data_IF_046916187595
#
_entry.id   IF_046916187595
#
_cell.length_a   1.000
_cell.length_b   1.000
_cell.length_c   1.000
_cell.angle_alpha   90.00
_cell.angle_beta   90.00
_cell.angle_gamma   90.00
#
_symmetry.space_group_name_H-M   'P 1'
#
loop_
_entity.id
_entity.type
_entity.pdbx_description
1 polymer ?
#
# COMPACT_ATOMS: atom_id res chain seq x y z
N UNK A 1 -19.60 -27.00 13.72
CA UNK A 1 -19.39 -25.55 13.85
C UNK A 1 -18.04 -24.64 13.85
N UNK A 2 -17.40 -24.19 12.64
CA UNK A 2 -16.06 -23.53 13.09
C UNK A 2 -16.54 -22.05 13.71
N UNK A 3 -15.68 -21.94 14.94
CA UNK A 3 -15.55 -20.50 15.29
C UNK A 3 -15.26 -19.78 14.44
N UNK A 4 -15.65 -18.26 14.67
CA UNK A 4 -15.22 -16.90 13.42
C UNK A 4 -13.74 -16.63 14.19
N UNK A 5 -12.76 -16.95 12.97
CA UNK A 5 -11.25 -16.48 13.01
C UNK A 5 -10.91 -14.90 12.72
N UNK A 6 -10.86 -14.05 13.43
CA UNK A 6 -10.34 -12.61 13.68
C UNK A 6 -8.51 -12.50 13.74
N UNK A 7 -7.88 -13.25 12.89
CA UNK A 7 -6.63 -13.64 13.47
C UNK A 7 -6.14 -12.51 12.33
N UNK A 8 -6.64 -12.71 11.03
CA UNK A 8 -6.23 -11.64 9.93
C UNK A 8 -4.97 -11.92 9.55
N UNK A 9 -4.55 -12.73 9.13
CA UNK A 9 -2.95 -13.40 8.74
C UNK A 9 -2.59 -12.43 7.62
N UNK A 10 -3.83 -11.90 6.69
CA UNK A 10 -3.12 -11.54 5.62
C UNK A 10 -2.95 -10.23 6.11
N UNK A 11 -3.07 -9.53 6.90
CA UNK A 11 -2.53 -8.05 7.16
C UNK A 11 -1.30 -7.89 7.69
N UNK A 12 -0.44 -8.61 6.40
CA UNK A 12 1.23 -8.64 6.69
C UNK A 12 1.52 -7.59 7.37
N UNK A 13 2.17 -7.50 8.03
CA UNK A 13 3.33 -5.89 9.02
C UNK A 13 3.84 -5.45 8.23
N UNK A 14 4.46 -5.83 7.11
CA UNK A 14 5.27 -5.21 6.11
C UNK A 14 4.13 -4.11 5.43
N UNK A 15 3.05 -4.46 5.08
CA UNK A 15 2.15 -3.34 4.30
C UNK A 15 1.13 -3.18 5.16
N UNK A 16 0.71 -3.29 6.39
CA UNK A 16 0.23 -3.17 7.37
C UNK A 16 0.20 -1.99 8.26
N UNK A 17 0.72 -0.69 7.86
CA UNK A 17 2.20 0.46 8.36
C UNK A 17 1.69 1.23 7.60
N UNK A 18 1.29 2.56 8.13
CA UNK A 18 0.60 3.84 7.79
C UNK A 18 1.02 4.16 6.27
N UNK A 19 2.98 4.78 7.07
CA UNK A 19 3.84 5.45 5.60
C UNK A 19 3.62 4.34 4.53
N UNK A 20 3.76 3.05 4.69
CA UNK A 20 4.03 1.95 3.33
C UNK A 20 2.30 2.22 2.79
N UNK A 21 1.57 1.94 3.82
CA UNK A 21 0.12 1.80 2.99
C UNK A 21 0.00 2.81 2.08
N UNK A 22 0.59 4.28 2.58
CA UNK A 22 0.22 5.81 1.85
C UNK A 22 0.77 5.71 0.36
N UNK A 23 2.41 5.05 0.63
CA UNK A 23 3.47 4.83 -0.24
C UNK A 23 2.14 4.11 -1.55
N UNK A 24 2.22 2.92 -1.33
CA UNK A 24 1.52 1.97 -1.97
C UNK A 24 0.20 2.54 -2.32
N UNK A 25 -0.98 2.69 -1.65
CA UNK A 25 -1.96 3.50 -2.45
C UNK A 25 -1.54 4.18 -3.27
N UNK A 26 -1.12 5.16 -3.55
CA UNK A 26 -0.64 6.43 -4.46
C UNK A 26 -0.18 5.45 -5.55
N UNK A 27 0.60 4.96 -5.21
CA UNK A 27 0.85 3.71 -6.42
C UNK A 27 0.49 2.97 -7.17
N UNK A 28 -0.78 2.52 -6.88
CA UNK A 28 -1.77 1.59 -6.83
C UNK A 28 -2.20 2.91 -8.15
N UNK A 29 -2.82 4.03 -8.36
CA UNK A 29 -3.22 4.73 -8.95
C UNK A 29 -2.80 5.03 -10.37
N UNK A 30 -1.35 4.72 -10.35
CA UNK A 30 -0.74 4.82 -11.15
C UNK A 30 0.19 3.87 -12.33
N UNK A 31 0.17 3.96 -13.19
CA UNK A 31 0.92 2.85 -14.24
C UNK A 31 2.54 3.59 -14.44
N UNK A 32 2.55 4.02 -14.96
CA UNK A 32 4.15 5.09 -15.03
C UNK A 32 4.34 5.43 -13.96
N UNK A 33 4.11 5.05 -12.50
CA UNK A 33 4.97 5.55 -11.62
C UNK A 33 4.90 6.71 -10.53
N UNK A 34 5.23 7.54 -9.98
CA UNK A 34 5.68 8.53 -9.17
C UNK A 34 6.97 8.88 -8.68
N UNK A 35 7.35 10.21 -8.95
CA UNK A 35 8.71 10.60 -8.69
C UNK A 35 8.70 10.52 -7.67
N UNK A 36 9.92 10.53 -6.19
CA UNK A 36 9.85 10.87 -5.18
C UNK A 36 9.51 12.40 -5.04
N UNK A 37 9.35 12.92 -5.32
CA UNK A 37 9.12 14.78 -4.86
C UNK A 37 7.68 14.03 -4.50
N UNK A 38 6.70 13.48 -5.76
CA UNK A 38 5.40 13.24 -5.84
C UNK A 38 4.77 12.57 -4.52
N UNK A 39 5.58 11.52 -4.45
CA UNK A 39 5.74 10.39 -2.93
C UNK A 39 5.44 11.57 -1.63
N UNK A 40 6.91 12.54 -1.70
CA UNK A 40 6.65 12.97 -0.35
C UNK A 40 5.75 14.03 -0.36
N UNK A 41 5.16 14.74 -1.53
CA UNK A 41 3.92 15.50 -1.10
C UNK A 41 2.71 14.86 -0.59
N UNK A 42 2.13 14.14 -1.66
CA UNK A 42 1.24 12.97 -1.67
C UNK A 42 1.07 12.29 0.21
N UNK A 43 2.05 11.75 0.03
CA UNK A 43 2.30 11.21 1.57
C UNK A 43 2.73 11.49 2.62
N UNK A 44 2.62 12.94 2.56
CA UNK A 44 3.05 13.84 3.28
C UNK A 44 4.45 13.69 4.34
N UNK A 45 5.71 12.83 3.82
CA UNK A 45 6.69 12.30 4.06
C UNK A 45 8.16 13.14 4.09
N UNK A 46 8.76 12.95 5.25
CA UNK A 46 10.30 13.39 4.76
C UNK A 46 11.20 13.14 4.34
N UNK A 47 12.08 13.51 3.73
CA UNK A 47 13.09 13.20 2.73
C UNK A 47 13.34 11.62 3.12
N UNK A 48 14.34 11.96 4.77
CA UNK A 48 14.65 10.67 5.26
C UNK A 48 13.31 9.80 5.88
N UNK A 49 12.21 9.69 5.89
CA UNK A 49 11.66 8.50 6.26
C UNK A 49 10.66 8.31 5.29
N UNK A 50 10.75 9.19 3.62
CA UNK A 50 10.16 8.31 2.68
C UNK A 50 11.52 7.32 1.95
N UNK A 51 12.57 7.83 2.00
CA UNK A 51 13.83 6.84 1.41
C UNK A 51 14.02 5.43 2.40
N UNK A 52 13.75 5.54 3.68
CA UNK A 52 13.87 4.58 4.54
C UNK A 52 12.67 3.75 4.05
N UNK A 53 11.39 4.01 4.13
CA UNK A 53 9.95 2.91 3.75
C UNK A 53 10.36 2.68 2.22
N UNK A 54 10.96 3.54 1.32
CA UNK A 54 11.19 2.74 0.04
C UNK A 54 12.00 1.89 0.00
N UNK A 55 13.34 1.94 0.89
CA UNK A 55 14.18 1.31 0.55
C UNK A 55 13.60 -0.38 1.26
N UNK A 56 12.64 -0.59 2.22
CA UNK A 56 12.26 -1.47 2.90
C UNK A 56 11.26 -2.23 1.46
N UNK A 57 10.30 -1.37 0.87
CA UNK A 57 9.57 -1.86 0.02
C UNK A 57 10.49 -2.31 -1.46
N UNK A 58 11.44 -1.64 -1.70
CA UNK A 58 12.22 -2.16 -2.79
C UNK A 58 13.17 -3.58 -2.60
N UNK A 59 13.68 -3.48 -0.87
CA UNK A 59 14.07 -4.91 -0.60
C UNK A 59 13.04 -6.14 -0.49
N UNK A 60 11.73 -5.53 -0.43
CA UNK A 60 11.16 -6.88 -0.36
C UNK A 60 10.26 -7.19 -2.08
N UNK A 61 11.00 -6.44 -2.44
CA UNK A 61 10.79 -6.69 -4.02
C UNK A 61 8.80 -6.39 -4.58
N UNK A 62 8.28 -5.45 -3.48
CA UNK A 62 7.50 -4.69 -3.97
C UNK A 62 6.92 -3.75 -5.02
N UNK A 63 8.15 -2.51 -4.89
CA UNK A 63 8.21 -1.69 -5.92
C UNK A 63 9.86 -1.97 -6.45
N UNK A 64 9.66 -0.99 -7.92
CA UNK A 64 11.03 -0.85 -8.80
C UNK A 64 11.44 0.79 -8.40
N UNK A 65 12.78 1.23 -8.39
CA UNK A 65 12.91 2.42 -8.54
C UNK A 65 13.82 2.73 -9.68
N UNK A 66 13.84 3.54 -10.50
CA UNK A 66 14.39 3.81 -11.38
C UNK A 66 15.17 5.20 -11.52
N UNK A 67 16.07 5.71 -12.07
CA UNK A 67 16.68 7.02 -12.05
C UNK A 67 16.84 7.72 -13.53
N UNK A 68 16.63 9.11 -13.77
CA UNK A 68 17.25 9.39 -15.05
C UNK A 68 18.01 10.71 -14.61
N UNK A 69 18.30 10.60 -15.61
CA UNK A 69 19.47 12.16 -15.33
C UNK A 69 20.51 11.75 -14.59
N UNK A 70 21.63 13.03 -14.18
CA UNK A 70 22.68 12.55 -13.75
C UNK A 70 23.43 13.94 -12.78
N UNK A 71 23.28 13.39 -11.46
CA UNK A 71 23.75 14.69 -10.58
C UNK A 71 22.51 15.33 -9.76
N UNK A 72 22.35 16.77 -10.10
CA UNK A 72 21.41 17.28 -9.15
C UNK A 72 20.20 17.33 -10.29
N UNK A 73 20.09 16.43 -11.69
CA UNK A 73 18.71 16.78 -11.97
C UNK A 73 18.51 15.27 -12.08
N UNK A 74 19.27 14.41 -11.64
CA UNK A 74 18.56 13.05 -11.60
C UNK A 74 17.47 12.73 -10.55
N UNK A 75 16.69 12.00 -11.68
CA UNK A 75 14.82 11.82 -10.58
C UNK A 75 14.77 10.50 -10.76
N UNK A 76 14.35 10.13 -9.54
CA UNK A 76 13.98 8.53 -9.19
C UNK A 76 12.20 8.51 -9.15
N UNK A 77 11.92 7.51 -9.94
CA UNK A 77 10.39 6.95 -10.43
C UNK A 77 10.44 5.96 -9.62
N UNK A 78 9.94 5.93 -8.75
CA UNK A 78 8.84 4.36 -7.98
C UNK A 78 8.04 3.64 -8.98
N UNK A 79 7.80 2.54 -9.18
CA UNK A 79 6.76 2.31 -9.49
C UNK A 79 6.00 0.83 -8.93
N UNK A 80 5.37 -0.10 -8.35
CA UNK A 80 4.90 -1.27 -7.82
C UNK A 80 5.16 -2.23 -9.18
N UNK A 81 5.97 -3.54 -8.27
CA UNK A 81 6.07 -3.89 -9.48
C UNK A 81 4.75 -4.79 -9.69
N UNK A 82 4.94 -6.04 -10.33
CA UNK A 82 3.67 -6.70 -10.26
C UNK A 82 3.60 -7.83 -9.26
N UNK A 83 4.45 -8.11 -8.11
CA UNK A 83 4.54 -8.73 -7.38
C UNK A 83 3.85 -7.73 -5.86
N UNK A 84 4.42 -6.44 -5.97
CA UNK A 84 3.78 -5.76 -5.25
C UNK A 84 2.34 -5.45 -5.39
N UNK A 85 2.02 -5.13 -6.59
CA UNK A 85 0.76 -4.86 -6.82
C UNK A 85 -0.89 -6.49 -6.40
N UNK A 86 -0.04 -7.34 -6.74
CA UNK A 86 -0.38 -8.30 -6.12
C UNK A 86 -0.74 -8.35 -4.45
N UNK A 87 0.63 -8.60 -4.01
CA UNK A 87 0.51 -8.71 -2.52
C UNK A 87 -0.35 -7.65 -1.78
N UNK A 88 -0.17 -6.46 -2.74
CA UNK A 88 -1.15 -5.06 -1.74
C UNK A 88 -2.61 -5.50 -1.91
N UNK A 89 -3.15 -5.66 -3.42
CA UNK A 89 -4.22 -6.37 -3.75
C UNK A 89 -5.05 -7.09 -2.33
N UNK A 90 -4.29 -8.34 -2.34
CA UNK A 90 -4.39 -9.23 -1.27
C UNK A 90 -4.54 -8.75 0.51
N UNK A 91 -3.62 -7.68 0.68
CA UNK A 91 -3.60 -6.85 2.21
C UNK A 91 -4.93 -6.18 1.90
N UNK A 92 -5.64 -5.33 0.92
CA UNK A 92 -6.64 -5.34 0.50
C UNK A 92 -7.98 -5.74 0.81
N UNK A 93 -7.62 -7.02 0.05
CA UNK A 93 -8.81 -7.88 0.49
C UNK A 93 -9.03 -8.20 1.53
N UNK A 94 -8.16 -8.44 2.65
CA UNK A 94 -8.15 -8.96 3.77
C UNK A 94 -8.43 -7.80 4.70
N UNK A 95 -8.12 -6.37 4.52
CA UNK A 95 -8.51 -5.60 4.95
C UNK A 95 -10.23 -5.25 4.86
N UNK A 96 -10.58 -5.42 3.73
CA UNK A 96 -12.05 -5.62 3.79
C UNK A 96 -12.47 -6.29 4.48
N UNK A 97 -11.85 -7.85 4.27
CA UNK A 97 -12.57 -8.94 5.80
C UNK A 97 -13.24 -8.52 7.10
N UNK A 98 -11.60 -7.50 7.33
CA UNK A 98 -11.96 -6.78 8.53
C UNK A 98 -13.23 -6.31 9.20
N UNK A 99 -13.72 -5.61 8.14
CA UNK A 99 -14.79 -4.12 7.69
C UNK A 99 -15.72 -5.12 7.51
N UNK A 100 -15.87 -6.22 6.88
CA UNK A 100 -17.17 -7.27 6.86
C UNK A 100 -17.21 -7.47 8.21
N UNK A 101 -16.42 -8.02 8.95
CA UNK A 101 -16.85 -8.57 10.43
C UNK A 101 -17.00 -7.98 11.43
N UNK A 102 -16.36 -6.30 11.28
CA UNK A 102 -16.72 -5.33 12.39
C UNK A 102 -18.47 -5.05 12.23
N UNK A 103 -18.79 -5.36 10.81
CA UNK A 103 -20.18 -4.63 10.57
C UNK A 103 -21.22 -5.84 10.94
N UNK A 104 -20.58 -6.51 11.41
CA UNK A 104 -21.75 -8.19 11.52
C UNK A 104 -21.49 -8.99 10.50
N UNK A 105 -20.90 -8.95 9.26
CA UNK A 105 -20.71 -10.18 8.77
C UNK A 105 -21.83 -9.64 7.24
N UNK A 106 -22.95 -8.96 7.19
CA UNK A 106 -24.01 -8.75 6.31
C UNK A 106 -24.30 -7.56 5.60
N UNK A 107 -23.05 -7.61 4.55
CA UNK A 107 -23.05 -6.39 3.78
C UNK A 107 -23.93 -6.30 2.87
N UNK A 108 -25.02 -6.62 2.58
CA UNK A 108 -26.08 -6.08 2.00
C UNK A 108 -26.82 -5.13 3.11
N UNK A 109 -27.33 -6.06 4.06
CA UNK A 109 -28.18 -5.28 4.80
C UNK A 109 -27.20 -4.29 5.93
N UNK A 110 -26.18 -4.51 5.96
CA UNK A 110 -24.79 -3.29 6.75
C UNK A 110 -25.13 -1.90 5.59
N UNK A 111 -24.83 -2.05 4.09
CA UNK A 111 -25.30 -0.86 2.98
C UNK A 111 -26.93 -0.02 3.24
N UNK A 112 -27.73 -0.99 3.72
CA UNK A 112 -29.23 -0.29 3.89
C UNK A 112 -29.44 0.25 5.24
N UNK A 113 -28.17 0.29 6.56
CA UNK A 113 -28.31 0.87 7.52
C UNK A 113 -27.23 1.81 7.61
N UNK A 114 -26.30 1.73 6.55
CA UNK A 114 -25.48 3.11 6.72
C UNK A 114 -26.11 4.25 5.20
N UNK A 115 -27.73 3.76 4.71
CA UNK A 115 -28.23 4.94 3.98
C UNK A 115 -28.72 5.79 4.64
#
# INVERSE_FOLDING_TARGET
MTEANYAYEGLDRLLHERARLSILTALMTTESGRSFADLKRLCELTDGNLGRHLEILREARLVTVSRRGRGRTAESTVKLSAGGRRAFLGYLEELERVLRDARGGESAGDEAAYA
#
